data_IF_952413410072
#
_entry.id   IF_952413410072
#
_cell.length_a   1.000
_cell.length_b   1.000
_cell.length_c   1.000
_cell.angle_alpha   90.00
_cell.angle_beta   90.00
_cell.angle_gamma   90.00
#
_symmetry.space_group_name_H-M   'P 1'
#
loop_
_entity.id
_entity.type
_entity.pdbx_description
1 polymer ?
#
# COMPACT_ATOMS: atom_id res chain seq x y z
N UNK A 1 17.94 -49.49 19.94
CA UNK A 1 17.34 -48.02 19.63
C UNK A 1 17.35 -47.11 18.95
N UNK A 2 16.95 -46.88 18.08
CA UNK A 2 17.21 -45.25 16.95
C UNK A 2 16.26 -44.33 18.05
N UNK A 3 16.82 -43.47 18.52
CA UNK A 3 15.96 -42.34 19.23
C UNK A 3 15.36 -41.42 18.13
N UNK A 4 14.57 -41.93 17.22
CA UNK A 4 13.95 -40.54 16.70
C UNK A 4 13.16 -38.90 16.97
N UNK A 5 14.57 -38.29 16.81
CA UNK A 5 14.31 -36.66 17.07
C UNK A 5 13.19 -36.58 16.40
N UNK A 6 11.99 -36.65 16.46
CA UNK A 6 10.70 -36.23 15.93
C UNK A 6 11.21 -34.49 16.00
N UNK A 7 11.82 -33.82 14.65
CA UNK A 7 12.02 -32.60 14.81
C UNK A 7 10.61 -31.38 15.01
N UNK A 8 10.36 -31.26 16.04
CA UNK A 8 9.49 -29.98 16.07
C UNK A 8 8.92 -29.32 14.85
N UNK A 9 8.03 -29.00 14.10
CA UNK A 9 8.16 -28.44 12.86
C UNK A 9 7.62 -27.22 13.23
N UNK A 10 8.44 -26.18 13.42
CA UNK A 10 8.37 -24.86 13.00
C UNK A 10 7.51 -24.23 12.05
N UNK A 11 6.22 -23.77 12.83
CA UNK A 11 5.69 -23.10 11.56
C UNK A 11 5.85 -21.67 11.62
N UNK A 12 5.63 -20.54 10.39
CA UNK A 12 6.06 -19.37 10.21
C UNK A 12 4.66 -19.42 10.02
N UNK A 13 4.50 -17.60 10.38
CA UNK A 13 3.73 -16.55 10.51
C UNK A 13 3.04 -16.42 9.34
N UNK A 14 3.86 -16.24 8.26
CA UNK A 14 3.17 -16.58 6.64
C UNK A 14 2.56 -18.10 5.89
N UNK A 15 2.77 -18.96 6.32
CA UNK A 15 2.04 -19.99 6.27
C UNK A 15 0.79 -20.05 6.97
N UNK A 16 0.49 -19.38 7.62
CA UNK A 16 -1.16 -19.36 8.23
C UNK A 16 -1.60 -17.63 8.20
N UNK A 17 -1.22 -16.98 7.31
CA UNK A 17 -1.42 -16.00 6.81
C UNK A 17 -2.77 -16.04 6.54
N UNK A 18 -3.90 -14.93 6.09
CA UNK A 18 -5.12 -15.27 5.66
C UNK A 18 -4.97 -14.60 4.41
N UNK A 19 -5.73 -14.79 3.50
CA UNK A 19 -5.71 -14.70 2.35
C UNK A 19 -5.60 -15.43 1.17
N UNK A 20 -5.63 -14.91 0.13
CA UNK A 20 -5.03 -15.51 -1.63
C UNK A 20 -3.66 -14.95 -1.51
N UNK A 21 -2.80 -14.77 -0.60
CA UNK A 21 -1.59 -14.52 -1.57
C UNK A 21 -0.89 -16.09 -1.53
N UNK A 22 0.72 -15.47 -2.61
CA UNK A 22 1.51 -16.47 -2.29
C UNK A 22 2.97 -16.00 -1.72
N UNK A 23 3.45 -17.60 -1.19
CA UNK A 23 4.36 -16.87 -0.36
C UNK A 23 5.91 -17.37 -1.07
N UNK A 24 7.03 -17.34 -0.95
CA UNK A 24 8.54 -18.11 -1.34
C UNK A 24 9.32 -17.27 -0.12
N UNK A 25 10.43 -17.95 -0.63
CA UNK A 25 12.26 -17.70 -0.20
C UNK A 25 11.76 -17.13 1.30
N UNK A 26 10.93 -18.43 2.21
CA UNK A 26 10.49 -18.02 3.92
C UNK A 26 10.24 -16.45 3.87
N UNK A 27 8.85 -16.63 3.25
CA UNK A 27 7.72 -15.37 3.31
C UNK A 27 8.44 -14.10 3.19
N UNK A 28 9.49 -13.87 2.59
CA UNK A 28 10.44 -12.78 1.81
C UNK A 28 9.28 -12.41 0.54
N UNK A 29 8.89 -13.07 -0.19
CA UNK A 29 8.32 -12.79 -1.65
C UNK A 29 6.40 -12.75 -1.05
N UNK A 30 5.96 -12.31 -1.39
CA UNK A 30 5.01 -11.93 -1.22
C UNK A 30 3.96 -11.74 -3.06
N UNK A 31 3.11 -12.43 -3.57
CA UNK A 31 2.63 -12.12 -4.50
C UNK A 31 0.80 -12.27 -4.32
N UNK A 32 0.54 -11.99 -4.91
CA UNK A 32 -1.05 -12.65 -5.77
C UNK A 32 -1.08 -13.61 -6.20
N UNK A 33 -2.05 -14.65 -6.46
CA UNK A 33 -2.40 -15.68 -6.71
C UNK A 33 -2.24 -16.30 -8.09
N UNK A 34 -2.68 -14.97 -9.12
CA UNK A 34 -2.44 -14.78 -10.00
C UNK A 34 -1.29 -14.23 -10.82
N UNK A 35 -0.27 -15.13 -11.22
CA UNK A 35 0.98 -14.74 -11.41
C UNK A 35 1.28 -15.09 -13.34
N UNK A 36 0.18 -15.08 -14.43
CA UNK A 36 0.37 -15.41 -16.00
C UNK A 36 0.85 -13.94 -16.01
N UNK A 37 0.28 -12.86 -16.00
CA UNK A 37 0.50 -11.89 -17.08
C UNK A 37 1.83 -11.07 -16.45
N UNK A 38 2.30 -11.55 -14.80
CA UNK A 38 3.78 -11.02 -14.53
C UNK A 38 4.36 -11.61 -15.93
N UNK A 39 4.28 -12.74 -15.66
CA UNK A 39 5.17 -13.69 -16.90
C UNK A 39 5.78 -13.02 -17.78
N UNK A 40 4.46 -13.13 -18.37
CA UNK A 40 4.54 -12.33 -19.97
C UNK A 40 4.90 -10.95 -19.90
N UNK A 41 4.84 -9.96 -18.54
CA UNK A 41 5.84 -8.71 -18.48
C UNK A 41 7.33 -9.11 -18.42
N UNK A 42 7.43 -10.17 -17.57
CA UNK A 42 9.09 -10.44 -17.82
C UNK A 42 9.32 -10.92 -18.74
N UNK A 43 8.59 -11.86 -19.36
CA UNK A 43 9.33 -12.22 -20.83
C UNK A 43 9.17 -10.80 -21.87
N UNK A 44 8.19 -9.84 -21.99
CA UNK A 44 8.30 -8.51 -22.45
C UNK A 44 9.76 -8.08 -22.04
N UNK A 45 9.69 -7.46 -21.27
CA UNK A 45 11.29 -6.82 -21.32
C UNK A 45 12.81 -7.61 -21.19
N UNK A 46 12.21 -8.64 -20.67
CA UNK A 46 13.86 -9.51 -21.18
C UNK A 46 14.19 -9.95 -22.44
N UNK A 47 12.94 -10.19 -23.08
CA UNK A 47 12.71 -10.74 -24.88
C UNK A 47 13.05 -9.13 -25.55
N UNK A 48 12.42 -8.05 -25.30
CA UNK A 48 12.76 -6.88 -26.13
C UNK A 48 13.91 -6.29 -25.89
N UNK A 49 14.77 -6.25 -24.67
CA UNK A 49 16.14 -6.29 -24.27
C UNK A 49 16.80 -7.56 -25.05
N UNK A 50 16.55 -8.32 -25.17
CA UNK A 50 17.59 -9.43 -25.76
C UNK A 50 17.34 -9.30 -27.13
N UNK A 51 16.63 -9.05 -27.70
CA UNK A 51 16.61 -8.33 -29.56
C UNK A 51 17.85 -7.55 -29.47
N UNK A 52 17.36 -6.34 -28.73
CA UNK A 52 17.79 -4.99 -28.94
C UNK A 52 19.65 -5.01 -28.92
N UNK A 53 19.70 -6.14 -28.05
CA UNK A 53 21.40 -6.55 -27.36
C UNK A 53 22.01 -7.24 -28.89
N UNK A 54 20.84 -8.02 -29.12
CA UNK A 54 21.54 -8.94 -30.05
C UNK A 54 21.43 -8.29 -31.73
N UNK A 55 20.25 -7.49 -32.17
CA UNK A 55 20.54 -7.19 -33.48
C UNK A 55 21.18 -5.74 -33.57
N UNK A 56 21.09 -4.55 -33.02
CA UNK A 56 21.14 -3.29 -33.01
C UNK A 56 22.42 -2.69 -32.04
N UNK A 57 22.64 -3.10 -31.00
CA UNK A 57 23.41 -2.37 -29.83
C UNK A 57 25.00 -2.74 -30.38
N UNK A 58 25.12 -3.55 -31.48
CA UNK A 58 27.14 -4.27 -31.78
C UNK A 58 27.49 -2.91 -32.81
N UNK A 59 26.12 -2.68 -34.17
CA UNK A 59 25.60 -1.48 -34.84
C UNK A 59 26.37 -0.52 -34.17
N UNK A 60 25.05 0.02 -33.60
CA UNK A 60 25.35 1.18 -32.62
C UNK A 60 26.71 1.38 -31.92
N UNK A 61 27.19 0.23 -31.32
CA UNK A 61 27.80 1.03 -30.23
C UNK A 61 29.27 1.11 -31.36
N UNK A 62 29.64 0.39 -32.65
CA UNK A 62 30.82 1.12 -33.21
C UNK A 62 30.58 1.63 -34.21
N UNK A 63 29.08 2.39 -34.58
CA UNK A 63 28.72 3.59 -35.31
C UNK A 63 28.68 4.66 -34.50
N UNK A 64 28.28 4.84 -33.49
CA UNK A 64 27.38 5.83 -32.92
C UNK A 64 28.37 5.90 -31.68
N UNK A 65 28.12 5.07 -30.55
CA UNK A 65 29.08 5.23 -29.13
C UNK A 65 28.75 4.02 -28.40
N UNK A 66 29.73 3.59 -27.64
CA UNK A 66 29.92 2.36 -26.70
C UNK A 66 28.97 2.44 -25.89
N UNK A 67 28.49 3.92 -24.91
CA UNK A 67 27.41 4.03 -24.43
C UNK A 67 26.04 3.96 -24.48
N UNK A 68 26.24 3.53 -25.77
CA UNK A 68 24.49 3.26 -25.95
C UNK A 68 23.99 1.51 -25.53
N UNK A 69 24.76 0.70 -25.54
CA UNK A 69 24.23 -0.85 -24.56
C UNK A 69 24.78 -0.22 -23.17
N UNK A 70 25.62 0.55 -22.82
CA UNK A 70 25.50 1.26 -20.71
C UNK A 70 24.52 1.33 -20.66
N UNK A 71 23.87 2.89 -20.95
CA UNK A 71 22.61 3.68 -20.68
C UNK A 71 21.31 2.04 -20.96
N UNK A 72 21.66 1.25 -21.57
CA UNK A 72 20.43 0.37 -21.86
C UNK A 72 20.38 -0.66 -20.53
N UNK A 73 21.55 -1.38 -20.58
CA UNK A 73 22.19 -1.99 -19.23
C UNK A 73 20.98 -1.34 -17.76
N UNK A 74 21.46 -0.02 -17.82
CA UNK A 74 21.34 0.67 -16.09
C UNK A 74 20.12 1.04 -16.33
N UNK A 75 19.14 0.94 -17.67
CA UNK A 75 17.66 1.35 -17.60
C UNK A 75 17.15 0.19 -17.43
N UNK A 76 17.91 -0.86 -17.89
CA UNK A 76 16.88 -2.53 -18.15
C UNK A 76 17.09 -3.06 -16.63
N UNK A 77 18.13 -2.69 -15.78
CA UNK A 77 18.26 -3.47 -14.35
C UNK A 77 17.67 -2.73 -13.39
N UNK A 78 17.18 -1.79 -13.55
CA UNK A 78 16.58 -0.96 -12.63
C UNK A 78 15.18 -1.24 -12.95
N UNK A 79 14.81 -1.13 -14.08
CA UNK A 79 12.84 -1.19 -14.67
C UNK A 79 12.74 -2.69 -13.46
N UNK A 80 13.78 -3.87 -13.99
CA UNK A 80 13.77 -4.99 -13.17
C UNK A 80 13.99 -4.83 -12.07
N UNK A 81 14.81 -3.97 -11.10
CA UNK A 81 14.67 -4.08 -9.97
C UNK A 81 13.28 -3.66 -9.58
N UNK A 82 12.96 -2.33 -9.71
CA UNK A 82 11.66 -1.98 -9.25
C UNK A 82 10.48 -3.33 -9.83
N UNK A 83 10.28 -3.51 -10.75
CA UNK A 83 9.05 -4.30 -11.22
C UNK A 83 9.49 -5.39 -9.93
N UNK A 84 10.44 -5.69 -9.67
CA UNK A 84 10.55 -7.01 -8.95
C UNK A 84 10.08 -6.75 -7.50
N UNK A 85 11.00 -5.55 -6.71
CA UNK A 85 10.61 -4.81 -5.87
C UNK A 85 8.80 -4.60 -5.46
N UNK A 86 8.37 -4.29 -6.19
CA UNK A 86 6.72 -3.84 -6.65
C UNK A 86 6.25 -5.05 -6.22
N UNK A 87 6.25 -6.61 -7.10
CA UNK A 87 5.83 -7.40 -7.48
C UNK A 87 5.77 -8.68 -5.93
N UNK A 88 7.15 -8.40 -5.55
CA UNK A 88 7.52 -8.99 -4.35
C UNK A 88 7.05 -8.91 -3.13
N UNK A 89 6.93 -7.55 -2.91
CA UNK A 89 6.54 -6.64 -1.08
C UNK A 89 5.08 -6.90 -0.72
N UNK A 90 5.32 -6.62 0.43
CA UNK A 90 3.72 -6.76 1.16
C UNK A 90 3.63 -5.14 0.66
N UNK A 91 2.37 -5.30 0.07
CA UNK A 91 1.36 -3.87 -0.32
C UNK A 91 0.87 -3.03 0.63
N UNK A 92 1.24 -3.75 1.64
CA UNK A 92 -0.18 -2.70 3.15
C UNK A 92 -0.82 -3.78 3.38
N UNK A 93 -0.83 -4.72 3.25
CA UNK A 93 -1.88 -5.17 3.86
C UNK A 93 -2.36 -5.56 5.52
N UNK A 94 -3.55 -5.41 5.37
CA UNK A 94 -3.81 -5.19 7.06
C UNK A 94 -4.22 -6.37 7.59
N UNK A 95 -3.77 -6.47 8.64
CA UNK A 95 -4.12 -8.15 9.83
C UNK A 95 -5.73 -8.07 10.02
N UNK A 96 -6.02 -9.22 9.38
CA UNK A 96 -7.42 -9.34 10.09
C UNK A 96 -7.62 -9.49 11.69
N UNK A 97 -9.09 -8.68 12.10
CA UNK A 97 -9.19 -8.75 13.68
C UNK A 97 -9.15 -10.19 14.09
N UNK A 98 -8.17 -10.45 15.13
CA UNK A 98 -8.59 -11.22 16.49
C UNK A 98 -9.98 -11.65 16.52
N UNK A 99 -10.34 -12.96 16.85
CA UNK A 99 -11.72 -13.33 16.89
C UNK A 99 -12.41 -13.05 17.92
N UNK A 100 -11.49 -11.89 19.21
CA UNK A 100 -11.99 -11.18 20.14
C UNK A 100 -12.74 -9.75 19.61
N UNK A 101 -11.70 -9.23 18.72
CA UNK A 101 -11.86 -8.00 18.43
C UNK A 101 -12.85 -7.97 17.24
N UNK A 102 -12.72 -9.27 16.75
CA UNK A 102 -14.49 -9.50 15.84
C UNK A 102 -16.00 -9.45 16.41
N UNK A 103 -15.53 -10.03 17.09
CA UNK A 103 -17.03 -10.07 18.43
C UNK A 103 -17.42 -8.91 19.23
N UNK A 104 -16.05 -8.30 19.62
CA UNK A 104 -16.55 -6.82 19.90
C UNK A 104 -17.23 -5.68 18.86
N UNK A 105 -16.45 -5.72 17.72
CA UNK A 105 -16.50 -4.80 16.93
C UNK A 105 -18.38 -5.40 16.40
N UNK A 106 -18.30 -7.05 15.90
CA UNK A 106 -19.83 -6.96 15.94
C UNK A 106 -20.68 -6.84 16.44
N UNK A 107 -20.26 -6.48 18.17
CA UNK A 107 -21.09 -6.50 18.73
C UNK A 107 -21.66 -5.03 19.17
N UNK A 108 -20.57 -4.16 19.10
CA UNK A 108 -20.95 -2.46 18.97
C UNK A 108 -21.89 -2.10 17.84
N UNK A 109 -21.61 -2.59 16.33
CA UNK A 109 -22.39 -2.62 15.62
C UNK A 109 -23.75 -3.12 15.41
N UNK A 110 -24.05 -4.12 16.25
CA UNK A 110 -25.48 -4.80 16.68
C UNK A 110 -26.34 -3.75 17.62
N UNK A 111 -24.95 -3.59 18.77
CA UNK A 111 -26.05 -2.49 19.63
C UNK A 111 -26.37 -1.25 19.30
N UNK A 112 -25.48 -0.96 18.39
CA UNK A 112 -26.23 0.34 17.33
C UNK A 112 -27.41 0.09 16.07
N UNK A 113 -27.37 -1.33 15.67
CA UNK A 113 -28.59 -1.51 15.11
C UNK A 113 -29.70 -2.10 15.74
N UNK A 114 -29.44 -2.58 17.16
CA UNK A 114 -30.85 -2.51 18.38
C UNK A 114 -31.78 -1.75 18.29
N UNK A 115 -31.72 -0.77 17.54
CA UNK A 115 -32.61 0.05 17.74
C UNK A 115 -33.53 0.54 16.13
N UNK A 116 -33.04 -0.98 15.36
CA UNK A 116 -34.24 -0.91 13.84
C UNK A 116 -35.14 -1.90 14.12
N UNK A 117 -36.57 -1.06 13.75
CA UNK A 117 -37.46 -1.84 14.05
C UNK A 117 -37.83 -3.46 13.18
N UNK A 118 -38.33 -4.37 13.55
CA UNK A 118 -38.56 -5.97 12.74
C UNK A 118 -38.98 -5.53 11.51
N UNK A 119 -38.43 -5.75 9.88
CA UNK A 119 -38.89 -5.56 8.72
C UNK A 119 -38.07 -4.36 8.15
N UNK A 120 -37.54 -3.74 8.86
CA UNK A 120 -35.93 -2.70 8.15
C UNK A 120 -34.90 -3.43 7.70
N UNK A 121 -34.45 -2.69 7.09
CA UNK A 121 -32.38 -2.60 6.48
C UNK A 121 -31.97 -2.16 7.36
N UNK A 122 -30.94 -3.06 8.08
CA UNK A 122 -30.27 -2.21 8.91
C UNK A 122 -29.34 -1.18 8.46
N UNK A 123 -28.77 -0.38 9.15
CA UNK A 123 -28.53 0.26 8.70
C UNK A 123 -26.71 0.23 7.96
N UNK A 124 -26.19 0.83 7.04
CA UNK A 124 -24.54 0.13 6.63
C UNK A 124 -23.63 0.89 7.53
N UNK A 125 -23.00 -0.06 7.94
CA UNK A 125 -22.29 -0.65 8.85
C UNK A 125 -20.74 0.82 8.53
N UNK A 126 -20.83 2.13 9.13
CA UNK A 126 -20.00 3.05 9.17
C UNK A 126 -19.32 4.11 10.05
N UNK A 127 -18.48 4.16 10.13
CA UNK A 127 -18.01 4.55 11.21
C UNK A 127 -17.05 5.69 10.80
N UNK A 128 -17.87 7.06 11.71
CA UNK A 128 -17.12 8.81 11.38
C UNK A 128 -15.82 8.44 12.09
N UNK A 129 -14.76 8.82 10.74
CA UNK A 129 -13.59 9.55 11.44
C UNK A 129 -12.91 11.03 10.90
N UNK A 130 -12.45 11.50 11.67
CA UNK A 130 -12.03 12.94 11.36
C UNK A 130 -10.84 12.93 11.08
N UNK A 131 -10.21 13.63 9.84
CA UNK A 131 -9.12 13.84 9.16
C UNK A 131 -9.28 15.53 8.77
N UNK A 132 -8.58 16.70 9.16
CA UNK A 132 -8.19 17.82 8.85
C UNK A 132 -9.56 18.22 9.39
N UNK A 133 -10.36 18.16 10.41
CA UNK A 133 -11.51 18.78 10.75
C UNK A 133 -12.68 18.26 9.36
N UNK A 134 -12.72 17.03 8.39
CA UNK A 134 -13.34 16.76 7.43
C UNK A 134 -13.95 15.30 8.13
N UNK A 135 -15.03 14.94 7.91
CA UNK A 135 -15.51 13.63 8.44
C UNK A 135 -15.51 12.43 7.28
N UNK A 136 -14.70 11.42 7.40
CA UNK A 136 -14.58 10.72 6.12
C UNK A 136 -15.26 9.56 6.72
N UNK A 137 -15.94 8.54 6.52
CA UNK A 137 -16.98 7.14 6.38
C UNK A 137 -16.08 5.92 6.36
N UNK A 138 -15.67 5.57 6.88
CA UNK A 138 -15.10 4.39 7.04
C UNK A 138 -16.38 3.17 7.08
N UNK A 139 -15.86 2.68 6.11
CA UNK A 139 -16.66 1.06 5.73
C UNK A 139 -15.75 -0.19 6.17
N UNK A 140 -17.02 -0.97 6.78
CA UNK A 140 -16.81 -2.32 7.44
C UNK A 140 -16.37 -3.39 6.44
N UNK A 141 -15.32 -4.42 6.62
CA UNK A 141 -15.22 -5.16 5.78
C UNK A 141 -15.73 -6.31 6.21
N UNK A 142 -16.85 -7.11 5.88
CA UNK A 142 -17.34 -8.38 6.44
C UNK A 142 -15.65 -9.39 6.40
N UNK A 143 -14.88 -9.58 5.70
CA UNK A 143 -14.05 -10.23 5.42
C UNK A 143 -12.92 -10.73 6.38
N UNK A 144 -12.36 -9.04 6.28
CA UNK A 144 -11.27 -9.13 7.61
C UNK A 144 -11.96 -9.07 8.73
N UNK A 145 -13.10 -8.57 9.38
CA UNK A 145 -13.87 -8.00 10.12
C UNK A 145 -13.53 -6.84 10.65
N UNK A 146 -12.50 -5.90 10.22
CA UNK A 146 -12.23 -4.67 10.96
C UNK A 146 -13.17 -3.43 9.72
N UNK A 147 -13.32 -2.20 10.57
CA UNK A 147 -13.43 -1.31 9.66
C UNK A 147 -12.12 -0.38 9.53
N UNK A 148 -12.10 -0.73 8.20
CA UNK A 148 -11.36 0.10 6.91
C UNK A 148 -10.26 1.24 7.18
N UNK A 149 -9.50 1.44 7.63
CA UNK A 149 -9.04 2.43 7.73
C UNK A 149 -9.10 3.53 6.43
N UNK A 150 -8.58 4.86 6.99
CA UNK A 150 -9.01 5.97 5.42
C UNK A 150 -8.36 5.15 4.28
N UNK A 151 -8.42 5.20 3.00
CA UNK A 151 -7.79 4.93 1.77
C UNK A 151 -7.86 3.78 1.54
N UNK A 152 -8.14 2.62 2.79
CA UNK A 152 -7.89 1.50 2.81
C UNK A 152 -8.72 0.70 1.80
N UNK A 153 -8.85 -0.26 1.14
CA UNK A 153 -10.27 -1.34 0.30
C UNK A 153 -9.81 -2.42 -0.15
N UNK A 154 -11.11 -3.24 0.46
CA UNK A 154 -10.84 -4.72 0.51
C UNK A 154 -10.35 -5.33 -1.22
N UNK A 155 -9.77 -6.11 -1.11
CA UNK A 155 -8.83 -6.46 -2.73
C UNK A 155 -9.65 -8.18 -3.04
N UNK A 156 -10.48 -8.59 -3.73
CA UNK A 156 -10.96 -9.80 -3.66
C UNK A 156 -10.12 -10.94 -4.32
N UNK A 157 -8.97 -10.34 -5.20
CA UNK A 157 -8.23 -11.30 -5.57
C UNK A 157 -7.35 -11.81 -4.82
N UNK A 158 -6.49 -10.60 -3.94
CA UNK A 158 -5.75 -11.14 -3.06
C UNK A 158 -6.52 -11.89 -1.81
N UNK A 159 -7.53 -11.57 -1.27
CA UNK A 159 -8.59 -11.02 -0.41
C UNK A 159 -8.09 -10.62 0.94
N UNK A 160 -7.94 -9.96 0.77
CA UNK A 160 -7.02 -8.67 1.81
C UNK A 160 -7.38 -7.12 1.67
N UNK A 161 -7.40 -6.49 3.20
CA UNK A 161 -7.70 -5.09 3.08
C UNK A 161 -6.66 -4.61 2.67
N UNK A 162 -5.63 -4.11 2.15
CA UNK A 162 -4.83 -3.33 1.46
C UNK A 162 -4.97 -1.52 2.20
N UNK A 163 -3.92 -0.85 2.80
CA UNK A 163 -3.78 0.14 2.86
C UNK A 163 -3.49 1.02 2.12
N UNK A 164 -3.79 2.52 1.57
CA UNK A 164 -3.82 3.45 1.21
C UNK A 164 -4.28 2.79 -0.79
N UNK A 165 -4.94 1.49 -0.81
CA UNK A 165 -4.81 0.59 -2.05
C UNK A 165 -5.21 1.50 -2.89
N UNK A 166 -4.55 1.57 -4.26
CA UNK A 166 -4.18 1.55 -5.60
C UNK A 166 -4.95 0.93 -6.83
N UNK A 167 -4.40 -0.16 -7.04
CA UNK A 167 -5.48 -0.87 -7.64
C UNK A 167 -4.71 -2.62 -7.26
N UNK A 168 -5.45 -3.51 -7.67
CA UNK A 168 -4.66 -4.90 -8.31
C UNK A 168 -4.11 -4.99 -9.62
N UNK A 169 -2.79 -5.08 -9.61
CA UNK A 169 -2.19 -5.18 -11.13
C UNK A 169 -1.77 -6.53 -11.33
N UNK A 170 -2.56 -7.20 -12.45
CA UNK A 170 -2.01 -8.19 -13.11
C UNK A 170 -0.30 -8.51 -13.77
N UNK A 171 -0.05 -7.14 -14.25
CA UNK A 171 1.47 -7.54 -14.95
C UNK A 171 2.24 -7.35 -14.22
N UNK A 172 2.28 -6.83 -12.76
CA UNK A 172 3.02 -6.90 -11.76
C UNK A 172 2.93 -8.21 -10.39
N UNK A 173 1.64 -8.65 -11.22
CA UNK A 173 1.09 -10.00 -10.19
C UNK A 173 1.08 -9.64 -8.61
N UNK A 174 0.17 -8.42 -8.31
CA UNK A 174 0.10 -7.86 -7.11
C UNK A 174 -0.56 -7.12 -6.88
N UNK A 175 -1.36 -6.77 -5.79
CA UNK A 175 -1.68 -5.12 -5.06
C UNK A 175 -1.19 -4.54 -5.73
N UNK A 176 -0.73 -2.80 -6.01
CA UNK A 176 -0.10 -1.78 -5.61
C UNK A 176 -1.35 -0.97 -4.24
N UNK A 177 -0.54 -0.60 -3.28
CA UNK A 177 -0.77 0.36 -2.22
C UNK A 177 0.12 0.54 -1.51
N UNK A 178 0.74 1.29 -0.55
CA UNK A 178 0.95 1.99 0.64
C UNK A 178 2.57 1.82 0.64
N UNK A 179 2.70 0.35 0.65
CA UNK A 179 4.10 0.08 0.62
C UNK A 179 4.70 -0.13 -0.04
N UNK A 180 3.97 -0.54 -1.70
CA UNK A 180 5.00 -1.04 -2.84
C UNK A 180 4.40 0.33 -3.74
N UNK A 181 3.63 1.09 -3.89
CA UNK A 181 3.59 2.36 -4.66
C UNK A 181 4.53 2.93 -5.07
N UNK A 182 5.79 3.30 -4.38
CA UNK A 182 6.61 4.07 -5.18
C UNK A 182 7.72 3.45 -5.98
N UNK A 183 7.72 1.84 -5.52
CA UNK A 183 7.99 1.26 -6.67
C UNK A 183 7.45 0.90 -7.68
N UNK A 184 6.53 0.67 -8.19
CA UNK A 184 5.70 0.88 -8.73
C UNK A 184 5.84 1.81 -9.99
N UNK A 185 5.70 3.38 -9.41
CA UNK A 185 5.87 4.63 -10.13
C UNK A 185 7.08 4.43 -10.80
N UNK A 186 7.96 4.10 -9.97
CA UNK A 186 9.76 4.08 -10.52
C UNK A 186 9.39 3.10 -11.76
N UNK A 187 8.90 1.97 -11.50
CA UNK A 187 8.64 0.74 -12.36
C UNK A 187 8.64 1.27 -13.89
N UNK A 188 6.88 2.02 -13.88
CA UNK A 188 6.77 2.08 -15.52
C UNK A 188 6.75 3.42 -15.49
N UNK A 189 7.88 4.82 -14.89
CA UNK A 189 8.33 5.26 -15.39
C UNK A 189 9.49 4.88 -15.75
N UNK A 190 10.71 4.14 -15.05
CA UNK A 190 11.99 3.44 -15.79
C UNK A 190 11.11 2.67 -17.22
N UNK A 191 10.28 1.88 -17.02
CA UNK A 191 9.60 1.20 -18.30
C UNK A 191 9.69 2.27 -19.46
N UNK A 192 8.93 3.06 -18.95
CA UNK A 192 8.43 4.23 -20.08
C UNK A 192 10.26 4.62 -20.79
N UNK A 193 11.19 5.34 -19.81
CA UNK A 193 12.41 5.36 -20.83
C UNK A 193 12.68 4.44 -21.25
N UNK A 194 13.16 3.17 -20.71
CA UNK A 194 13.68 1.88 -21.22
C UNK A 194 12.90 1.64 -23.07
N UNK A 195 11.71 1.54 -22.66
CA UNK A 195 10.58 1.72 -24.26
C UNK A 195 10.44 2.40 -25.18
N UNK A 196 11.48 3.77 -24.54
CA UNK A 196 11.11 5.20 -25.32
C UNK A 196 12.34 5.02 -26.55
N UNK A 197 13.86 4.52 -24.96
CA UNK A 197 14.72 4.49 -25.40
C UNK A 197 15.39 3.54 -26.50
N UNK A 198 15.16 2.22 -26.19
CA UNK A 198 15.11 1.20 -27.31
C UNK A 198 14.04 1.27 -28.86
N UNK A 199 13.03 1.73 -28.82
CA UNK A 199 12.41 2.01 -29.84
C UNK A 199 12.90 3.59 -30.71
N UNK A 200 13.79 4.63 -29.87
CA UNK A 200 14.21 5.46 -30.55
C UNK A 200 15.91 5.10 -31.27
N UNK A 201 16.18 4.02 -30.95
CA UNK A 201 17.81 3.66 -31.32
C UNK A 201 17.23 2.70 -32.54
N UNK A 202 16.36 2.05 -32.41
CA UNK A 202 15.47 1.04 -33.72
C UNK A 202 15.44 2.06 -34.85
N UNK A 203 14.80 3.13 -34.51
CA UNK A 203 14.51 3.53 -35.48
C UNK A 203 15.94 4.28 -35.93
N UNK A 204 16.93 4.67 -35.56
CA UNK A 204 18.06 5.32 -36.31
C UNK A 204 19.24 4.23 -36.44
N UNK A 205 18.97 2.86 -35.78
CA UNK A 205 19.80 2.05 -36.55
C UNK A 205 18.86 1.80 -37.71
N UNK A 206 17.54 1.70 -38.00
CA UNK A 206 17.15 0.95 -39.48
C UNK A 206 17.24 2.40 -40.23
N UNK A 207 16.95 3.54 -40.10
CA UNK A 207 17.63 4.70 -41.09
C UNK A 207 18.94 4.98 -41.46
N UNK A 208 19.75 4.48 -40.31
CA UNK A 208 21.36 3.76 -41.10
C UNK A 208 21.78 3.01 -41.90
N UNK A 209 21.16 2.11 -41.71
CA UNK A 209 21.00 1.04 -42.06
C UNK A 209 20.16 1.07 -43.69
N UNK A 210 19.48 1.89 -43.76
CA UNK A 210 18.45 2.22 -45.12
C UNK A 210 18.99 3.01 -45.83
N UNK A 211 20.26 4.15 -45.33
CA UNK A 211 20.70 4.75 -46.41
C UNK A 211 21.54 4.29 -47.27
N UNK A 212 22.34 2.99 -46.27
CA UNK A 212 23.14 1.84 -47.39
C UNK A 212 22.66 0.85 -48.03
N UNK A 213 21.91 0.27 -47.48
CA UNK A 213 20.87 -0.87 -48.28
C UNK A 213 19.94 -1.15 -49.00
N UNK A 214 19.18 0.08 -48.63
CA UNK A 214 17.68 0.61 -49.09
C UNK A 214 16.87 0.04 -47.65
N UNK A 215 15.65 1.08 -47.61
CA UNK A 215 14.89 0.86 -46.60
C UNK A 215 14.13 -1.11 -46.64
N UNK A 216 13.55 -1.15 -47.67
CA UNK A 216 12.93 -2.94 -47.90
C UNK A 216 14.12 -4.24 -47.85
N UNK A 217 15.17 -3.35 -48.16
CA UNK A 217 16.27 -4.57 -48.26
C UNK A 217 16.89 -4.64 -46.50
N UNK A 218 16.98 -3.60 -45.55
CA UNK A 218 16.88 -3.53 -44.30
C UNK A 218 15.84 -4.20 -43.75
N UNK A 219 14.45 -4.17 -43.92
CA UNK A 219 13.60 -4.88 -42.94
C UNK A 219 13.85 -6.32 -43.43
N UNK A 220 14.15 -6.57 -44.44
CA UNK A 220 14.10 -8.25 -44.96
C UNK A 220 15.41 -8.80 -44.28
N UNK A 221 16.38 -8.32 -43.60
CA UNK A 221 17.89 -8.64 -43.17
C UNK A 221 17.40 -8.46 -41.76
N UNK A 222 16.88 -7.80 -41.24
CA UNK A 222 16.24 -7.37 -39.60
C UNK A 222 15.32 -7.58 -39.75
N UNK A 223 14.71 -9.01 -39.49
CA UNK A 223 13.03 -9.20 -38.76
C UNK A 223 12.57 -9.05 -37.50
N UNK A 224 14.23 -9.34 -36.71
CA UNK A 224 14.13 -8.82 -35.13
C UNK A 224 13.94 -7.51 -35.03
N UNK A 225 14.64 -6.71 -35.78
CA UNK A 225 14.32 -5.02 -35.51
C UNK A 225 12.83 -4.57 -36.03
N UNK A 226 11.93 -5.20 -37.00
CA UNK A 226 11.02 -5.05 -37.23
C UNK A 226 9.92 -5.40 -36.35
N UNK A 227 10.11 -6.82 -35.65
CA UNK A 227 9.32 -7.30 -34.74
C UNK A 227 9.39 -6.31 -33.58
N UNK A 228 10.73 -6.05 -33.01
CA UNK A 228 10.75 -5.06 -31.76
C UNK A 228 10.02 -3.79 -32.07
N UNK A 229 10.15 -2.97 -33.28
CA UNK A 229 9.81 -1.86 -33.49
C UNK A 229 8.11 -1.87 -33.34
N UNK A 230 7.55 -2.83 -33.86
CA UNK A 230 5.98 -3.44 -33.73
C UNK A 230 5.22 -3.37 -32.32
N UNK A 231 6.49 -4.47 -31.10
CA UNK A 231 6.36 -4.20 -29.68
C UNK A 231 6.53 -3.07 -28.99
N UNK A 232 7.89 -2.29 -29.65
CA UNK A 232 7.53 -1.33 -28.52
C UNK A 232 6.45 0.22 -29.20
N UNK A 233 5.84 -0.22 -30.29
CA UNK A 233 4.91 1.05 -31.15
C UNK A 233 4.23 0.70 -29.76
N UNK A 234 3.31 -0.48 -29.49
CA UNK A 234 2.13 -0.63 -29.04
C UNK A 234 2.58 -0.41 -27.19
N UNK A 235 3.30 -0.84 -26.94
CA UNK A 235 4.08 -0.65 -25.74
C UNK A 235 3.86 0.70 -25.01
N UNK A 236 4.35 1.37 -26.17
CA UNK A 236 5.35 2.89 -26.00
C UNK A 236 3.76 3.94 -25.29
N UNK A 237 2.59 3.59 -26.06
CA UNK A 237 1.86 4.21 -25.98
C UNK A 237 0.75 3.64 -24.79
N UNK A 238 0.73 2.29 -24.65
CA UNK A 238 -0.10 1.78 -23.55
C UNK A 238 1.19 2.55 -21.85
N UNK A 239 2.15 2.15 -21.84
CA UNK A 239 3.09 2.16 -21.10
C UNK A 239 3.42 3.77 -20.67
N UNK A 240 3.82 4.99 -21.58
CA UNK A 240 3.76 6.18 -21.14
C UNK A 240 2.77 7.02 -20.85
N UNK A 241 1.60 6.77 -21.72
CA UNK A 241 0.05 6.91 -21.26
C UNK A 241 -0.44 6.41 -19.71
N UNK A 242 0.11 4.93 -19.31
CA UNK A 242 0.26 4.87 -17.84
C UNK A 242 0.91 5.90 -16.84
N UNK A 243 1.92 5.70 -17.47
CA UNK A 243 2.98 6.93 -16.46
C UNK A 243 2.51 8.34 -16.25
N UNK A 244 2.07 9.13 -17.36
CA UNK A 244 1.49 9.94 -17.86
C UNK A 244 0.30 10.06 -16.38
N UNK A 245 -0.64 9.36 -16.76
CA UNK A 245 -1.91 9.33 -15.44
C UNK A 245 -1.19 9.13 -13.77
N UNK A 246 -0.78 8.18 -13.95
CA UNK A 246 0.01 8.03 -12.79
C UNK A 246 1.08 9.10 -11.91
N UNK A 247 1.96 9.96 -12.84
CA UNK A 247 1.52 11.28 -12.23
C UNK A 247 0.99 12.38 -11.89
N UNK A 248 0.09 12.50 -12.74
CA UNK A 248 -1.88 12.95 -12.30
C UNK A 248 -1.60 12.85 -10.82
N UNK A 249 -2.16 11.15 -10.60
CA UNK A 249 -2.77 11.16 -9.96
C UNK A 249 -1.47 11.40 -8.07
N UNK A 250 -0.51 11.52 -8.63
CA UNK A 250 0.49 11.66 -7.54
C UNK A 250 0.37 12.86 -7.17
N UNK A 251 0.37 13.99 -8.34
CA UNK A 251 0.59 15.76 -7.93
C UNK A 251 -0.97 15.92 -7.17
N UNK A 252 -1.49 15.59 -7.46
CA UNK A 252 -3.49 15.26 -6.30
C UNK A 252 -3.43 14.72 -5.53
N UNK A 253 -2.14 13.71 -4.86
CA UNK A 253 -2.24 12.97 -3.74
C UNK A 253 -3.54 12.10 -3.79
N UNK A 254 -3.66 11.71 -4.57
CA UNK A 254 -5.08 10.79 -4.93
C UNK A 254 -4.67 9.27 -5.42
N UNK A 255 -5.25 8.52 -5.13
CA UNK A 255 -4.96 6.87 -5.57
C UNK A 255 -6.24 6.77 -6.67
N UNK A 256 -5.55 5.82 -7.52
CA UNK A 256 -6.32 5.09 -8.95
C UNK A 256 -8.10 4.80 -8.53
N UNK A 257 -7.89 3.90 -7.57
CA UNK A 257 -9.41 3.41 -6.58
C UNK A 257 -10.36 5.24 -6.28
N UNK A 258 -9.19 5.97 -5.49
CA UNK A 258 -10.12 7.29 -5.06
C UNK A 258 -10.58 7.95 -6.33
N UNK A 259 -9.90 7.69 -7.29
CA UNK A 259 -10.41 8.52 -8.59
C UNK A 259 -11.52 7.75 -9.52
N UNK A 260 -11.26 6.81 -9.65
CA UNK A 260 -12.62 5.73 -10.28
C UNK A 260 -13.80 5.81 -9.61
N UNK A 261 -13.81 5.66 -8.44
CA UNK A 261 -14.95 6.15 -7.30
C UNK A 261 -14.99 7.84 -7.26
N UNK A 262 -14.84 8.64 -8.00
CA UNK A 262 -14.99 9.88 -7.89
C UNK A 262 -14.99 10.62 -6.84
N UNK A 263 -13.94 10.24 -5.47
CA UNK A 263 -14.10 10.38 -3.89
C UNK A 263 -14.17 11.83 -3.72
N UNK A 264 -13.54 12.33 -4.47
CA UNK A 264 -12.73 14.27 -4.41
C UNK A 264 -13.47 14.83 -5.55
N UNK A 265 -14.06 14.27 -6.57
CA UNK A 265 -15.08 15.11 -7.67
C UNK A 265 -16.09 14.69 -7.81
N UNK A 266 -16.88 15.93 -7.51
CA UNK A 266 -18.82 16.08 -7.57
C UNK A 266 -19.16 17.40 -6.58
N UNK A 267 -20.79 16.83 -6.75
CA UNK A 267 -21.36 18.12 -6.47
C UNK A 267 -21.22 18.45 -4.47
N UNK A 268 -20.18 17.60 -4.48
CA UNK A 268 -20.24 17.83 -2.35
C UNK A 268 -19.10 18.48 -2.47
N UNK A 269 -17.91 19.18 -3.12
CA UNK A 269 -17.14 19.78 -3.11
C UNK A 269 -16.38 19.79 -2.12
N UNK A 270 -16.19 18.55 -1.54
CA UNK A 270 -14.80 18.16 -0.67
C UNK A 270 -13.62 18.05 -1.28
N UNK A 271 -12.93 19.28 -0.67
CA UNK A 271 -11.21 19.41 -1.33
C UNK A 271 -10.69 18.31 -0.64
N UNK A 272 -9.87 17.34 -1.67
CA UNK A 272 -9.13 16.15 -1.48
C UNK A 272 -8.31 16.55 0.14
N UNK A 273 -8.67 16.06 1.18
CA UNK A 273 -8.35 16.28 2.57
C UNK A 273 -6.27 15.71 3.05
N UNK A 274 -5.68 14.76 1.71
CA UNK A 274 -4.19 14.30 1.42
C UNK A 274 -3.79 15.08 0.96
N UNK A 275 -4.45 16.27 -0.05
CA UNK A 275 -3.42 17.10 -1.34
C UNK A 275 -3.24 18.34 -0.38
N UNK A 276 -1.69 18.72 -0.25
CA UNK A 276 -1.21 19.93 0.13
C UNK A 276 -1.48 21.15 -0.86
N UNK A 277 -2.47 20.84 -1.55
CA UNK A 277 -2.80 22.04 -2.62
C UNK A 277 -1.27 22.40 -3.29
N UNK A 278 -0.22 21.30 -3.32
CA UNK A 278 1.41 22.24 -3.95
C UNK A 278 1.48 20.46 -4.99
N UNK A 279 1.62 20.95 -6.15
CA UNK A 279 2.25 19.71 -7.29
C UNK A 279 3.46 18.88 -6.43
N UNK A 280 4.19 19.66 -5.94
CA UNK A 280 5.74 19.37 -5.47
C UNK A 280 5.54 18.78 -4.38
N UNK A 281 4.58 19.07 -3.59
CA UNK A 281 4.54 18.60 -1.65
C UNK A 281 4.08 17.26 -2.07
N UNK A 282 3.00 17.15 -2.79
CA UNK A 282 2.27 15.87 -3.39
C UNK A 282 3.23 15.06 -3.75
N UNK A 283 4.25 15.31 -4.65
CA UNK A 283 5.13 14.09 -5.26
C UNK A 283 6.04 13.89 -4.18
N UNK A 284 6.58 15.09 -3.72
CA UNK A 284 7.55 14.49 -2.14
C UNK A 284 6.66 13.84 -1.54
N UNK A 285 5.62 13.78 -0.72
CA UNK A 285 5.18 13.04 -0.18
C UNK A 285 4.77 11.39 -0.34
N UNK A 286 4.33 11.40 -1.82
CA UNK A 286 4.01 10.15 -2.17
C UNK A 286 4.89 9.12 -2.33
N UNK A 287 6.08 10.01 -3.37
CA UNK A 287 7.58 9.41 -3.70
C UNK A 287 8.53 9.60 -3.25
N UNK A 288 8.99 10.21 -2.16
CA UNK A 288 9.91 10.50 -1.35
C UNK A 288 9.94 10.43 0.55
N UNK A 289 8.75 10.39 0.89
CA UNK A 289 8.09 10.11 2.19
C UNK A 289 8.41 9.21 2.90
N UNK A 290 8.68 8.58 4.14
CA UNK A 290 9.48 7.46 4.86
C UNK A 290 8.06 6.54 4.66
N UNK A 291 8.79 5.40 3.88
CA UNK A 291 8.55 4.02 3.51
C UNK A 291 8.01 3.14 4.89
N UNK A 292 6.73 2.74 5.82
CA UNK A 292 6.75 2.39 7.30
C UNK A 292 6.77 1.07 7.56
N UNK A 293 6.92 0.36 8.27
CA UNK A 293 7.34 -0.93 8.43
C UNK A 293 6.28 -1.98 7.67
N UNK A 294 6.41 -3.03 7.98
CA UNK A 294 5.23 -3.92 7.84
C UNK A 294 4.81 -4.34 9.08
N UNK A 295 2.93 -4.29 9.00
CA UNK A 295 2.80 -4.71 9.72
C UNK A 295 2.61 -6.05 10.02
N UNK A 296 2.90 -7.04 9.29
CA UNK A 296 2.93 -8.67 8.84
C UNK A 296 4.08 -8.68 9.23
N UNK A 297 4.09 -9.73 10.68
CA UNK A 297 5.38 -10.24 11.02
C UNK A 297 5.35 -11.58 10.31
N UNK A 298 5.48 -11.77 9.14
CA UNK A 298 5.76 -13.01 8.12
C UNK A 298 6.65 -13.84 8.66
N UNK A 299 7.91 -13.62 9.05
CA UNK A 299 8.80 -14.88 9.44
C UNK A 299 8.76 -14.81 11.08
N UNK A 300 8.26 -14.50 11.69
CA UNK A 300 7.72 -14.73 13.13
C UNK A 300 7.15 -16.31 13.32
N UNK A 301 7.71 -17.07 14.63
CA UNK A 301 7.38 -18.00 14.50
C UNK A 301 5.91 -18.42 15.11
N UNK A 302 4.92 -19.27 14.72
CA UNK A 302 3.76 -19.18 15.40
C UNK A 302 3.93 -19.85 16.57
N UNK A 303 3.64 -19.02 17.79
CA UNK A 303 3.31 -19.79 18.86
C UNK A 303 3.05 -21.19 19.06
N UNK A 304 2.91 -22.46 19.53
CA UNK A 304 2.07 -23.48 20.06
C UNK A 304 1.08 -22.90 20.93
N UNK A 305 -0.46 -22.88 20.91
CA UNK A 305 -1.26 -22.31 21.36
C UNK A 305 -1.13 -23.30 22.70
N UNK A 306 -0.48 -22.42 23.61
CA UNK A 306 -0.90 -22.73 25.23
C UNK A 306 -2.17 -22.31 25.43
N UNK A 307 -2.99 -23.23 25.45
CA UNK A 307 -4.60 -23.57 25.72
C UNK A 307 -4.61 -22.09 27.24
N UNK A 308 -5.40 -21.35 27.40
CA UNK A 308 -5.26 -20.77 28.70
C UNK A 308 -5.50 -22.13 30.10
N UNK A 309 -4.43 -22.19 30.46
CA UNK A 309 -4.74 -22.64 32.33
C UNK A 309 -5.09 -21.74 32.34
N UNK A 310 -6.62 -22.66 32.88
CA UNK A 310 -7.92 -22.39 33.81
C UNK A 310 -7.13 -21.89 35.25
N UNK A 311 -7.21 -20.54 35.23
CA UNK A 311 -6.68 -19.79 36.71
C UNK A 311 -7.33 -21.00 37.57
N UNK A 312 -6.54 -21.18 38.41
CA UNK A 312 -6.61 -22.12 40.11
C UNK A 312 -8.13 -21.66 40.49
N UNK A 313 -8.84 -22.50 41.07
CA UNK A 313 -9.90 -21.56 41.43
C UNK A 313 -9.60 -20.88 42.66
N UNK A 314 -10.18 -19.68 43.03
CA UNK A 314 -10.10 -19.03 44.25
C UNK A 314 -10.64 -19.26 45.27
N UNK A 315 -10.06 -19.92 46.59
CA UNK A 315 -10.77 -20.32 47.59
C UNK A 315 -12.09 -19.57 47.98
N UNK A 316 -13.46 -20.44 48.09
CA UNK A 316 -14.51 -19.86 48.68
C UNK A 316 -14.64 -18.99 49.82
N UNK A 317 -15.49 -18.08 50.13
CA UNK A 317 -15.44 -17.40 51.38
C UNK A 317 -16.20 -18.10 52.18
N UNK A 318 -15.32 -18.11 53.39
CA UNK A 318 -15.78 -18.45 54.73
C UNK A 318 -16.70 -17.54 55.41
N UNK A 319 -17.52 -18.19 56.01
CA UNK A 319 -18.62 -17.76 56.91
C UNK A 319 -17.87 -17.19 58.11
N UNK A 320 -18.20 -15.89 58.31
CA UNK A 320 -17.89 -15.08 59.63
C UNK A 320 -19.05 -13.80 59.98
N UNK A 321 -20.15 -14.27 61.48
CA UNK A 321 -21.13 -13.88 61.64
C UNK A 321 -21.06 -12.05 61.92
N UNK A 322 -22.10 -11.64 61.60
CA UNK A 322 -23.12 -10.21 62.26
C UNK A 322 -22.20 -9.84 63.49
N UNK A 323 -22.67 -8.14 63.36
CA UNK A 323 -22.91 -7.62 64.05
C UNK A 323 -23.33 -6.51 63.84
N UNK A 324 -24.71 -6.14 64.55
CA UNK A 324 -26.12 -5.40 64.70
C UNK A 324 -25.30 -3.80 64.55
N UNK A 325 -26.18 -3.06 64.21
CA UNK A 325 -26.18 -1.17 64.17
C UNK A 325 -26.88 -0.24 63.74
N UNK A 326 -28.17 -0.72 63.80
CA UNK A 326 -29.19 0.33 64.01
C UNK A 326 -29.09 1.79 63.89
N UNK A 327 -29.28 3.03 63.53
CA UNK A 327 -30.67 3.21 62.99
C UNK A 327 -30.37 4.61 61.88
N UNK A 328 -31.83 5.09 61.13
CA UNK A 328 -32.34 5.99 61.12
C UNK A 328 -32.74 6.82 59.88
N UNK A 329 -33.89 6.64 59.14
CA UNK A 329 -34.38 7.00 57.99
C UNK A 329 -34.99 9.20 58.28
N UNK A 330 -35.06 9.79 57.71
CA UNK A 330 -35.73 10.41 57.75
C UNK A 330 -36.38 11.39 55.99
N UNK A 331 -37.46 11.13 55.70
CA UNK A 331 -38.32 11.86 55.04
C UNK A 331 -38.31 13.21 54.49
N UNK A 332 -38.31 13.79 53.55
CA UNK A 332 -38.78 14.79 53.07
C UNK A 332 -39.14 15.25 51.42
N UNK A 333 -40.71 15.18 51.38
CA UNK A 333 -41.16 15.28 50.65
C UNK A 333 -41.42 16.44 49.78
N UNK A 334 -41.79 17.05 48.69
CA UNK A 334 -41.74 18.11 48.20
C UNK A 334 -42.41 17.75 46.65
N UNK A 335 -42.96 18.68 46.16
CA UNK A 335 -43.99 18.60 44.72
C UNK A 335 -43.74 19.13 43.94
N UNK A 336 -43.76 18.67 42.28
CA UNK A 336 -44.68 19.64 41.06
C UNK A 336 -43.68 20.03 40.26
N UNK A 337 -44.23 18.93 38.89
CA UNK A 337 -44.63 19.94 37.23
C UNK A 337 -42.99 20.57 37.31
N UNK A 338 -43.10 20.12 35.81
CA UNK A 338 -42.42 20.57 34.44
C UNK A 338 -41.32 21.13 34.06
N UNK A 339 -41.64 20.36 32.13
CA UNK A 339 -41.06 20.85 31.27
C UNK A 339 -39.39 20.46 30.80
N UNK A 340 -39.58 19.58 29.96
CA UNK A 340 -38.38 19.28 28.60
C UNK A 340 -36.62 19.92 28.60
N UNK A 341 -35.79 19.19 28.58
CA UNK A 341 -34.65 19.25 28.45
C UNK A 341 -33.74 18.60 29.18
N UNK A 342 -32.91 16.72 28.17
CA UNK A 342 -32.09 16.46 28.47
C UNK A 342 -30.82 17.38 28.32
N UNK A 343 -29.65 17.26 29.21
CA UNK A 343 -28.36 17.87 28.96
C UNK A 343 -27.49 16.25 28.34
N UNK A 344 -27.08 16.63 27.52
CA UNK A 344 -25.57 15.50 27.21
C UNK A 344 -24.35 15.72 28.13
N UNK A 345 -24.24 14.69 28.66
CA UNK A 345 -23.76 13.93 29.72
C UNK A 345 -22.28 13.24 29.10
N UNK A 346 -21.17 13.48 28.93
CA UNK A 346 -19.34 13.09 28.43
C UNK A 346 -19.69 11.56 29.37
N UNK A 347 -19.59 10.83 28.74
CA UNK A 347 -18.76 9.16 29.25
C UNK A 347 -17.53 9.27 28.39
N UNK A 348 -16.95 9.51 29.10
CA UNK A 348 -14.85 9.43 29.14
C UNK A 348 -14.84 7.91 29.17
N UNK A 349 -14.12 7.59 28.00
CA UNK A 349 -13.76 5.54 28.04
C UNK A 349 -12.27 6.03 28.61
N UNK A 350 -11.98 4.92 28.70
CA UNK A 350 -10.31 5.26 29.13
C UNK A 350 -9.31 4.86 28.01
N UNK A 351 -8.74 5.78 27.79
CA UNK A 351 -7.12 5.82 26.87
C UNK A 351 -6.13 4.84 27.46
N UNK A 352 -5.91 3.76 26.84
CA UNK A 352 -5.13 2.51 27.07
C UNK A 352 -3.62 3.23 27.03
N UNK A 353 -2.81 4.06 27.96
CA UNK A 353 -1.37 4.65 27.46
C UNK A 353 -0.52 3.15 27.36
N UNK A 354 -0.14 3.35 26.29
CA UNK A 354 1.64 2.77 25.91
C UNK A 354 2.86 4.08 26.00
N UNK A 355 3.59 3.08 27.24
CA UNK A 355 4.10 4.58 27.77
C UNK A 355 5.71 4.67 26.45
N UNK A 356 5.59 6.31 26.24
CA UNK A 356 6.58 6.50 25.00
C UNK A 356 7.96 6.39 25.93
N UNK A 357 8.75 5.86 25.45
CA UNK A 357 10.35 5.85 26.10
C UNK A 357 10.97 7.05 25.55
N UNK A 358 11.02 8.27 26.25
CA UNK A 358 11.75 9.39 25.80
C UNK A 358 13.49 8.98 25.10
N UNK A 359 13.60 8.56 23.48
CA UNK A 359 15.14 8.67 22.88
C UNK A 359 15.19 10.05 23.21
N UNK A 360 16.02 11.26 23.82
CA UNK A 360 16.70 12.14 24.18
C UNK A 360 17.32 12.33 22.53
N UNK A 361 17.27 13.22 21.83
CA UNK A 361 18.13 13.45 20.91
C UNK A 361 18.88 14.65 21.14
N UNK A 362 20.92 14.95 20.85
CA UNK A 362 21.28 16.12 21.25
C UNK A 362 21.33 17.29 20.28
N UNK A 363 21.20 18.38 21.03
CA UNK A 363 20.79 19.56 20.43
C UNK A 363 21.75 20.00 18.98
N UNK A 364 21.74 20.32 17.97
CA UNK A 364 22.02 20.55 16.62
C UNK A 364 22.67 21.84 17.13
N UNK A 365 24.05 22.29 17.18
CA UNK A 365 24.93 23.24 17.26
C UNK A 365 24.58 24.66 16.22
N UNK A 366 24.31 26.01 16.60
CA UNK A 366 23.95 26.72 15.22
C UNK A 366 25.64 27.19 15.09
N UNK A 367 25.37 26.53 13.37
CA UNK A 367 26.28 27.23 12.54
C UNK A 367 26.05 28.37 11.83
N UNK A 368 26.78 29.68 12.36
CA UNK A 368 26.53 30.84 11.71
C UNK A 368 27.47 30.87 9.89
N UNK A 369 26.62 31.59 8.78
CA UNK A 369 27.03 31.59 7.86
C UNK A 369 27.06 33.20 7.68
N UNK A 370 28.16 33.72 7.30
CA UNK A 370 28.41 34.63 6.88
C UNK A 370 27.88 35.48 5.33
N UNK A 371 27.08 36.60 5.71
CA UNK A 371 26.81 37.51 4.33
C UNK A 371 27.96 37.73 3.36
N UNK A 372 27.56 37.57 2.00
CA UNK A 372 28.65 37.93 0.95
C UNK A 372 27.93 39.00 0.53
N UNK A 373 28.41 40.05 0.27
CA UNK A 373 27.70 41.65 -0.13
C UNK A 373 28.29 41.46 -1.44
N UNK A 374 27.29 41.86 -2.10
CA UNK A 374 26.70 42.17 -3.51
C UNK A 374 27.85 43.60 -3.73
N UNK A 375 28.77 43.14 -4.73
CA UNK A 375 29.79 44.64 -5.31
C UNK A 375 29.13 44.41 -6.78
N UNK A 376 28.93 45.43 -7.02
CA UNK A 376 28.42 46.18 -8.42
C UNK A 376 29.58 46.80 -9.26
N UNK A 377 29.91 46.49 -10.41
CA UNK A 377 30.59 46.82 -11.60
C UNK A 377 30.60 48.22 -11.76
N UNK A 378 32.36 48.68 -11.42
CA UNK A 378 32.04 50.38 -12.05
C UNK A 378 33.63 50.41 -12.91
N UNK A 379 32.98 50.26 -14.21
CA UNK A 379 33.98 50.60 -15.21
C UNK A 379 34.85 49.41 -16.41
#
# INVERSE_FOLDING_TARGET
>A
MSVMIARKKVTRKWEKLPGRNTFCCDGRIMMARQKGIFYLTLFLIVGTCALFFAFECRYLAVHLSPAIPVFAVILFLFAMATLLRTSFSDPGVIPRALPDEAAFIEMEIEATNGAVPPGQRPPPRIKNFQINNQIVKLKYCYTCKIFRPPRASHCSICDNCVERFDHHCPWVGNCVGKRNYRYFYLFILSLSLLTIYIFSFNIVYVALKSLQNGFLNTLKETPGTALEVLICFFTLWSVVGLTGFHTFLVALNQTTNEDIKGSWTGKNRVQNPYSHGNLVKNCCEVLCGPLPPSVLDRRGIVQPDNAPQGSPAGPEPGMQERSTGEVNAQEASGASEGSSAFPVENLSVPTCKVPLEKAQLPAAAELSVPSLDHEQPTH
#
